data_IF_508635597016
#
_entry.id   IF_508635597016
#
_cell.length_a   1.000
_cell.length_b   1.000
_cell.length_c   1.000
_cell.angle_alpha   90.00
_cell.angle_beta   90.00
_cell.angle_gamma   90.00
#
_symmetry.space_group_name_H-M   'P 1'
#
loop_
_entity.id
_entity.type
_entity.pdbx_description
1 polymer ?
#
# COMPACT_ATOMS: atom_id res chain seq x y z
N UNK A 1 0.33 -7.32 23.76
CA UNK A 1 1.18 -6.91 22.69
C UNK A 1 0.69 -7.62 21.12
N UNK A 2 0.83 -6.35 19.91
CA UNK A 2 -0.05 -7.02 18.59
C UNK A 2 1.20 -7.49 18.41
N UNK A 3 0.86 -8.30 17.66
CA UNK A 3 1.89 -9.24 16.33
C UNK A 3 1.52 -8.64 14.76
N UNK A 4 2.39 -8.35 14.11
CA UNK A 4 2.63 -8.30 12.35
C UNK A 4 2.58 -9.91 12.08
N UNK A 5 1.63 -10.15 10.80
CA UNK A 5 2.28 -11.38 10.25
C UNK A 5 2.61 -11.08 9.12
N UNK A 6 3.47 -11.44 8.36
CA UNK A 6 3.69 -11.60 6.65
C UNK A 6 4.09 -13.08 6.44
N UNK A 7 3.36 -13.22 5.25
CA UNK A 7 3.65 -14.25 4.36
C UNK A 7 4.61 -14.30 3.49
N UNK A 8 5.51 -14.45 2.73
CA UNK A 8 6.74 -14.05 2.03
C UNK A 8 7.00 -15.58 1.44
N UNK A 9 6.61 -15.58 0.09
CA UNK A 9 6.63 -16.32 -0.86
C UNK A 9 7.49 -16.14 -1.96
N UNK A 10 8.33 -17.12 -2.14
CA UNK A 10 9.69 -17.10 -2.88
C UNK A 10 9.02 -17.40 -4.55
N UNK A 11 9.89 -16.27 -5.48
CA UNK A 11 9.60 -16.52 -6.71
C UNK A 11 11.12 -16.70 -7.27
N UNK A 12 10.98 -17.61 -8.06
CA UNK A 12 12.30 -18.32 -8.70
C UNK A 12 12.39 -18.65 -10.02
N UNK A 13 13.95 -18.02 -10.46
CA UNK A 13 14.22 -18.13 -12.04
C UNK A 13 14.04 -19.70 -12.50
N UNK A 14 14.50 -19.76 -13.61
CA UNK A 14 14.60 -21.12 -14.64
C UNK A 14 15.25 -21.84 -13.85
N UNK A 15 16.57 -21.60 -12.96
CA UNK A 15 17.43 -22.49 -12.29
C UNK A 15 17.07 -22.50 -10.84
N UNK A 16 15.87 -22.69 -10.79
CA UNK A 16 15.70 -22.19 -9.28
C UNK A 16 16.52 -21.51 -8.44
N UNK A 17 17.11 -20.83 -8.43
CA UNK A 17 17.30 -19.80 -7.72
C UNK A 17 16.20 -18.01 -6.68
N UNK A 18 16.19 -17.89 -6.10
CA UNK A 18 15.33 -17.22 -5.78
C UNK A 18 15.51 -15.80 -6.14
N UNK A 19 14.85 -14.89 -6.82
CA UNK A 19 15.23 -13.82 -7.04
C UNK A 19 14.25 -12.54 -6.46
N UNK A 20 13.13 -13.18 -5.63
CA UNK A 20 12.53 -12.23 -5.01
C UNK A 20 11.49 -12.69 -4.10
N UNK A 21 10.58 -12.27 -2.95
CA UNK A 21 9.35 -12.53 -2.31
C UNK A 21 8.51 -11.49 -2.61
N UNK A 22 7.51 -12.70 -3.07
CA UNK A 22 5.89 -11.91 -3.05
C UNK A 22 5.30 -12.18 -1.70
N UNK A 23 5.51 -10.38 -0.91
CA UNK A 23 4.70 -10.10 0.53
C UNK A 23 3.43 -10.10 0.57
N UNK A 24 2.78 -11.24 1.39
CA UNK A 24 1.39 -11.44 1.50
C UNK A 24 1.21 -11.25 2.88
N UNK A 25 0.18 -10.25 2.96
CA UNK A 25 -0.64 -10.10 4.51
C UNK A 25 -1.10 -10.76 5.09
N UNK A 26 -1.42 -10.83 6.67
CA UNK A 26 -1.50 -12.02 7.26
C UNK A 26 -2.43 -11.60 8.55
N UNK A 27 -3.35 -11.62 9.00
CA UNK A 27 -3.82 -11.44 10.11
C UNK A 27 -3.79 -12.75 11.46
N UNK A 28 -2.36 -13.34 11.07
CA UNK A 28 -2.62 -14.45 12.28
C UNK A 28 -1.74 -15.17 12.03
N UNK A 29 -1.02 -16.13 12.84
CA UNK A 29 -0.28 -16.80 12.93
C UNK A 29 -0.99 -18.37 11.76
N UNK A 30 -2.34 -18.44 11.92
CA UNK A 30 -2.96 -19.75 10.76
C UNK A 30 -2.73 -18.70 9.21
N UNK A 31 -2.11 -19.72 8.54
CA UNK A 31 -2.08 -18.92 7.03
C UNK A 31 -3.11 -18.78 6.28
N UNK A 32 -3.62 -17.59 6.95
CA UNK A 32 -5.64 -17.60 6.18
C UNK A 32 -4.90 -15.86 5.88
N UNK A 33 -5.77 -15.83 4.81
CA UNK A 33 -5.82 -14.18 3.86
C UNK A 33 -7.02 -14.04 4.60
N UNK A 34 -6.87 -12.96 4.97
CA UNK A 34 -7.80 -12.47 5.90
C UNK A 34 -8.85 -11.37 5.41
N UNK A 35 -10.12 -11.99 5.54
CA UNK A 35 -11.61 -10.97 5.39
C UNK A 35 -11.35 -9.11 5.53
N UNK A 36 -10.38 -8.44 4.97
CA UNK A 36 -10.02 -7.31 5.18
C UNK A 36 -10.24 -6.57 3.96
N UNK A 37 -10.23 -5.10 3.56
CA UNK A 37 -10.14 -4.36 2.39
C UNK A 37 -8.99 -4.20 2.36
N UNK A 38 -8.34 -4.84 0.41
CA UNK A 38 -7.20 -4.77 0.09
C UNK A 38 -6.50 -3.53 0.64
N UNK A 39 -7.02 -2.68 0.18
CA UNK A 39 -6.41 -1.00 0.61
C UNK A 39 -5.72 -0.82 1.89
N UNK A 40 -6.45 -1.69 2.79
CA UNK A 40 -6.18 -1.60 4.15
C UNK A 40 -5.27 -2.84 4.59
N UNK A 41 -5.12 -3.86 3.47
CA UNK A 41 -4.47 -4.89 4.14
C UNK A 41 -2.57 -4.47 3.14
N UNK A 42 -3.07 -3.50 2.19
CA UNK A 42 -1.50 -3.02 1.26
C UNK A 42 -1.19 -1.97 2.79
N UNK A 43 -1.68 -1.19 3.06
CA UNK A 43 -1.19 -0.17 3.82
C UNK A 43 -0.59 -0.82 5.24
N UNK A 44 -1.03 -1.47 6.01
CA UNK A 44 -1.11 -2.78 6.93
C UNK A 44 0.65 -2.90 6.73
N UNK A 45 0.50 -3.64 5.43
CA UNK A 45 2.17 -4.56 4.97
C UNK A 45 3.00 -3.71 4.74
N UNK A 46 2.80 -2.37 4.17
CA UNK A 46 3.79 -1.44 3.45
C UNK A 46 4.37 -0.52 5.34
N UNK A 47 3.06 -0.11 6.01
CA UNK A 47 3.11 0.34 7.26
C UNK A 47 4.83 -0.26 8.23
N UNK A 48 3.80 -1.96 8.59
CA UNK A 48 4.68 -2.44 9.24
C UNK A 48 6.06 -3.11 8.46
N UNK A 49 6.23 -3.37 7.34
CA UNK A 49 7.34 -4.20 6.90
C UNK A 49 8.48 -3.35 6.56
N UNK A 50 7.62 -1.94 5.40
CA UNK A 50 8.63 -1.22 4.85
C UNK A 50 8.58 0.35 5.24
N UNK A 51 7.87 0.38 6.54
CA UNK A 51 8.62 1.77 7.61
C UNK A 51 8.78 1.40 8.41
N UNK A 52 8.33 -0.01 9.02
CA UNK A 52 9.13 -0.29 10.37
C UNK A 52 10.81 -1.08 10.30
N UNK A 53 11.33 -2.09 9.39
CA UNK A 53 12.08 -3.20 9.31
C UNK A 53 13.37 -2.72 8.34
N UNK A 54 13.46 -1.59 8.31
CA UNK A 54 14.73 -1.23 6.84
C UNK A 54 14.76 -2.52 5.84
N UNK A 55 13.63 -3.23 5.09
CA UNK A 55 13.80 -3.98 4.02
C UNK A 55 14.62 -5.51 4.87
N UNK A 56 14.51 -5.64 6.55
CA UNK A 56 15.42 -6.62 6.89
C UNK A 56 14.96 -8.18 6.72
N UNK A 57 13.55 -7.88 6.47
CA UNK A 57 12.80 -9.22 5.95
C UNK A 57 12.67 -9.91 4.32
N UNK A 58 13.63 -9.36 3.98
CA UNK A 58 13.94 -9.50 2.38
C UNK A 58 14.95 -9.58 2.09
N UNK A 59 15.86 -9.26 2.84
CA UNK A 59 17.63 -9.35 2.88
C UNK A 59 17.74 -8.40 1.46
N UNK A 60 18.85 -8.90 0.58
CA UNK A 60 19.34 -8.47 -0.65
C UNK A 60 18.15 -8.43 -1.69
N UNK A 61 17.27 -9.39 -1.17
CA UNK A 61 15.94 -9.55 -2.84
C UNK A 61 14.97 -8.60 -3.00
N UNK A 62 14.28 -8.31 -3.74
CA UNK A 62 13.50 -7.89 -4.40
C UNK A 62 11.74 -7.97 -3.59
N UNK A 63 11.12 -7.22 -3.33
CA UNK A 63 10.08 -7.13 -2.74
C UNK A 63 9.05 -7.72 -3.92
N UNK A 64 8.19 -8.54 -4.26
CA UNK A 64 6.60 -8.08 -4.50
C UNK A 64 5.92 -7.45 -3.78
N UNK A 65 4.68 -6.92 -4.52
CA UNK A 65 3.56 -5.74 -3.50
C UNK A 65 2.32 -5.91 -4.47
N UNK A 66 1.37 -6.12 -3.68
CA UNK A 66 0.09 -5.68 -4.25
C UNK A 66 -0.36 -5.12 -4.39
N UNK A 67 -1.05 -3.93 -5.19
CA UNK A 67 -1.16 -2.33 -5.15
C UNK A 67 -2.85 -2.08 -5.63
N UNK A 68 -4.06 -1.82 -4.78
CA UNK A 68 -5.17 -2.26 -5.27
C UNK A 68 -5.11 -0.56 -5.98
N UNK A 69 -6.10 -0.63 -6.89
CA UNK A 69 -6.54 0.35 -7.83
C UNK A 69 -6.42 1.87 -7.17
N UNK A 70 -6.70 2.26 -6.21
CA UNK A 70 -6.88 3.76 -5.46
C UNK A 70 -5.44 3.63 -4.65
N UNK A 71 -4.56 2.94 -4.52
CA UNK A 71 -3.15 2.93 -4.00
C UNK A 71 -2.34 2.77 -5.23
N UNK A 72 -2.54 2.56 -6.18
CA UNK A 72 -1.55 2.34 -7.77
C UNK A 72 -2.32 4.35 -8.31
N UNK A 73 -3.39 4.61 -7.99
CA UNK A 73 -4.06 5.89 -8.45
C UNK A 73 -3.20 7.18 -7.10
N UNK A 74 -2.67 6.61 -6.12
CA UNK A 74 -2.18 7.62 -4.86
C UNK A 74 -0.72 7.84 -5.32
N UNK A 75 -0.12 7.18 -5.96
CA UNK A 75 1.19 6.54 -6.20
C UNK A 75 1.72 6.58 -5.24
N UNK A 76 1.12 5.29 -4.14
CA UNK A 76 1.33 5.05 -2.86
C UNK A 76 2.80 4.00 -2.96
N UNK A 77 3.44 3.12 -4.14
CA UNK A 77 4.43 2.90 -4.60
C UNK A 77 5.54 3.78 -4.37
N UNK A 78 5.70 5.10 -5.11
CA UNK A 78 6.50 6.07 -5.11
C UNK A 78 6.93 6.70 -3.87
N UNK A 79 6.33 6.14 -2.57
CA UNK A 79 6.91 6.13 -1.29
C UNK A 79 8.23 5.56 -1.44
N UNK A 80 8.76 4.41 -1.92
CA UNK A 80 9.49 3.09 -1.66
C UNK A 80 10.59 3.64 -2.67
N UNK A 81 12.19 3.08 -2.36
CA UNK A 81 12.72 3.13 -3.32
C UNK A 81 12.43 1.89 -4.73
N UNK A 82 12.46 2.29 -5.74
CA UNK A 82 12.11 1.39 -7.37
C UNK A 82 12.97 0.32 -7.10
N UNK A 83 14.54 0.07 -6.39
CA UNK A 83 14.97 -0.88 -6.54
C UNK A 83 14.93 -2.62 -5.69
N UNK A 84 13.84 -1.97 -5.08
CA UNK A 84 13.69 -2.96 -3.88
C UNK A 84 12.03 -3.14 -3.86
N UNK A 85 11.67 -2.81 -5.20
CA UNK A 85 10.29 -3.08 -5.32
C UNK A 85 9.55 -3.19 -6.49
N UNK A 86 8.75 -4.34 -6.73
CA UNK A 86 7.66 -4.91 -8.22
C UNK A 86 6.70 -4.32 -7.27
N UNK A 87 6.14 -3.38 -8.55
CA UNK A 87 4.83 -2.62 -8.02
C UNK A 87 3.56 -4.11 -8.50
N UNK A 88 2.75 -4.89 -8.00
CA UNK A 88 2.07 -5.68 -8.68
C UNK A 88 0.37 -5.14 -8.95
N UNK A 89 0.09 -4.81 -10.13
CA UNK A 89 -1.70 -4.26 -10.22
C UNK A 89 -2.47 -5.58 -10.21
N UNK A 90 -2.88 -5.60 -9.36
CA UNK A 90 -3.86 -6.62 -9.20
C UNK A 90 -5.11 -7.16 -10.57
N UNK A 91 -5.76 -8.30 -10.21
CA UNK A 91 -6.91 -8.41 -11.32
C UNK A 91 -7.80 -7.90 -11.75
N UNK A 92 -8.53 -7.10 -10.01
CA UNK A 92 -9.42 -6.50 -10.01
C UNK A 92 -9.58 -5.25 -10.25
N UNK A 93 -8.05 -4.74 -11.01
CA UNK A 93 -8.09 -3.76 -11.52
C UNK A 93 -8.34 -3.15 -12.89
N UNK A 94 -9.08 -1.98 -13.13
CA UNK A 94 -10.23 -1.93 -14.40
C UNK A 94 -9.29 -1.19 -15.29
N UNK A 95 -9.19 -1.56 -16.27
CA UNK A 95 -7.67 -0.74 -17.16
C UNK A 95 -8.00 0.23 -17.87
N UNK A 96 -8.54 1.64 -16.81
CA UNK A 96 -8.26 2.89 -17.40
C UNK A 96 -7.36 3.82 -17.87
N UNK A 97 -8.23 4.99 -18.28
CA UNK A 97 -7.25 6.04 -18.66
C UNK A 97 -6.13 6.25 -17.65
N UNK A 98 -7.03 7.10 -16.33
CA UNK A 98 -6.09 7.14 -14.97
C UNK A 98 -5.27 6.09 -14.55
N UNK A 99 -5.31 4.69 -14.76
CA UNK A 99 -4.59 3.90 -14.43
C UNK A 99 -3.38 4.18 -15.13
N UNK A 100 -3.57 3.98 -16.15
CA UNK A 100 -2.56 4.07 -17.51
C UNK A 100 -1.67 4.82 -17.46
N UNK A 101 -1.77 6.46 -17.00
CA UNK A 101 -1.45 7.80 -16.38
C UNK A 101 -0.15 7.09 -14.79
N UNK A 102 -0.93 6.53 -14.33
CA UNK A 102 -0.10 5.98 -13.17
C UNK A 102 0.84 5.05 -13.30
N UNK A 103 0.88 4.22 -14.05
CA UNK A 103 1.70 3.06 -14.36
C UNK A 103 2.86 3.44 -15.40
N UNK A 104 2.46 4.87 -16.56
CA UNK A 104 3.08 5.46 -17.10
C UNK A 104 4.17 6.35 -16.31
N UNK A 105 4.00 7.14 -15.52
CA UNK A 105 4.78 7.64 -14.16
C UNK A 105 5.11 7.11 -13.57
N UNK A 106 4.75 6.38 -13.03
CA UNK A 106 5.88 4.86 -12.39
C UNK A 106 6.53 4.77 -12.92
N UNK A 107 6.77 3.64 -14.35
CA UNK A 107 7.73 3.14 -15.12
C UNK A 107 8.72 4.02 -15.42
N UNK A 108 8.03 5.12 -15.94
CA UNK A 108 8.92 6.71 -16.19
C UNK A 108 10.09 6.91 -14.98
N UNK A 109 9.58 6.85 -13.56
CA UNK A 109 10.53 6.87 -12.46
C UNK A 109 11.18 5.88 -12.07
N UNK A 110 11.11 4.60 -12.64
CA UNK A 110 11.86 3.50 -12.94
C UNK A 110 11.56 2.05 -12.13
N UNK A 111 10.24 2.54 -11.95
CA UNK A 111 9.61 1.52 -10.99
C UNK A 111 9.64 0.53 -12.03
N UNK A 112 9.65 -1.35 -11.63
CA UNK A 112 8.88 -2.00 -12.47
C UNK A 112 7.48 -2.38 -11.58
N UNK A 113 6.62 -2.60 -13.22
CA UNK A 113 5.14 -3.08 -12.80
C UNK A 113 5.01 -4.35 -13.81
N UNK A 114 4.39 -5.14 -12.46
CA UNK A 114 3.90 -6.96 -12.84
C UNK A 114 2.71 -6.28 -12.70
N UNK A 115 2.10 -7.29 -13.71
CA UNK A 115 0.33 -7.60 -13.63
C UNK A 115 0.40 -8.88 -13.04
N UNK A 116 -0.67 -8.91 -12.55
CA UNK A 116 -0.92 -10.18 -11.34
C UNK A 116 -2.03 -10.80 -12.16
N UNK A 117 -2.33 -12.18 -11.76
CA UNK A 117 -2.82 -13.14 -12.68
C UNK A 117 -3.74 -12.49 -14.10
N UNK A 118 -3.10 -12.25 -14.54
CA UNK A 118 -3.33 -11.45 -15.82
C UNK A 118 -3.89 -12.48 -16.94
N UNK A 119 -5.08 -11.69 -17.09
CA UNK A 119 -6.25 -12.44 -18.54
C UNK A 119 -6.01 -11.26 -19.29
N UNK A 120 -5.56 -11.37 -20.44
CA UNK A 120 -5.46 -10.53 -22.14
C UNK A 120 -6.58 -10.05 -22.22
N UNK A 121 -6.48 -9.23 -22.48
CA UNK A 121 -7.61 -8.18 -23.10
C UNK A 121 -7.15 -7.19 -23.84
N UNK A 122 -8.16 -6.60 -24.92
CA UNK A 122 -7.48 -5.44 -25.79
C UNK A 122 -7.29 -4.12 -25.05
N UNK A 123 -8.15 -3.66 -23.57
CA UNK A 123 -8.14 -2.72 -22.83
C UNK A 123 -6.60 -2.86 -22.32
N UNK A 124 -5.70 -3.90 -22.12
CA UNK A 124 -4.27 -3.79 -21.27
C UNK A 124 -3.43 -3.36 -22.59
N UNK A 125 -3.65 -3.71 -24.23
CA UNK A 125 -2.96 -3.61 -25.03
C UNK A 125 -1.78 -1.92 -24.74
N UNK A 126 -2.62 -1.18 -24.37
CA UNK A 126 -1.73 0.12 -24.14
C UNK A 126 -0.78 0.27 -22.88
N UNK A 127 -0.96 -0.77 -21.66
CA UNK A 127 -0.02 -0.52 -20.65
C UNK A 127 1.32 -1.56 -21.03
N UNK A 128 0.90 -2.39 -21.92
CA UNK A 128 2.50 -3.27 -22.19
C UNK A 128 3.61 -2.73 -22.48
N UNK A 129 4.03 -1.46 -22.98
CA UNK A 129 5.28 -0.70 -22.89
C UNK A 129 5.93 -0.56 -21.66
N UNK A 130 4.82 -0.51 -20.33
CA UNK A 130 5.42 0.03 -19.31
C UNK A 130 5.12 -1.08 -18.09
N UNK A 131 5.58 -2.22 -18.68
CA UNK A 131 4.93 -3.39 -17.56
C UNK A 131 6.54 -4.29 -18.10
N UNK A 132 6.66 -4.71 -17.23
CA UNK A 132 8.21 -5.50 -16.61
C UNK A 132 7.76 -7.17 -16.55
N UNK A 133 6.88 -7.10 -15.70
CA UNK A 133 6.61 -8.65 -15.72
C UNK A 133 4.97 -9.26 -15.47
N UNK A 134 4.43 -10.13 -16.37
CA UNK A 134 3.59 -10.09 -16.77
C UNK A 134 3.26 -12.15 -15.62
N UNK A 135 2.75 -12.27 -15.21
CA UNK A 135 2.27 -13.28 -14.00
C UNK A 135 0.98 -13.92 -14.73
N UNK A 136 0.89 -15.12 -14.54
CA UNK A 136 -0.36 -15.95 -15.19
C UNK A 136 -0.71 -16.75 -14.06
N UNK A 137 -1.65 -17.20 -13.93
CA UNK A 137 -2.14 -18.54 -12.79
C UNK A 137 -2.10 -19.73 -14.15
N UNK A 138 -1.72 -20.42 -14.05
CA UNK A 138 -1.31 -21.69 -15.43
C UNK A 138 -3.00 -22.60 -14.65
N UNK A 139 -3.73 -22.49 -13.58
CA UNK A 139 -4.94 -23.46 -13.52
C UNK A 139 -5.88 -22.05 -13.89
N UNK A 140 -5.97 -21.27 -14.34
CA UNK A 140 -6.64 -19.90 -14.85
C UNK A 140 -7.07 -20.06 -16.46
N UNK A 141 -5.29 -19.55 -16.90
CA UNK A 141 -4.71 -19.45 -17.87
C UNK A 141 -4.31 -20.92 -18.30
N UNK A 142 -4.45 -21.88 -19.17
CA UNK A 142 -3.77 -22.60 -19.42
C UNK A 142 -1.88 -22.63 -20.01
N UNK A 143 -0.85 -23.35 -19.88
CA UNK A 143 0.35 -22.94 -20.63
C UNK A 143 0.64 -23.08 -22.24
N UNK A 144 -0.51 -23.48 -22.32
CA UNK A 144 -0.52 -23.42 -23.94
C UNK A 144 -1.29 -22.12 -24.63
N UNK A 145 -1.94 -21.57 -24.02
CA UNK A 145 -2.62 -20.34 -24.34
C UNK A 145 -1.58 -19.23 -23.59
N UNK A 146 -0.79 -19.42 -22.36
CA UNK A 146 0.29 -18.54 -22.06
C UNK A 146 1.67 -18.32 -22.98
N UNK A 147 1.70 -19.02 -23.53
CA UNK A 147 2.69 -19.58 -24.65
C UNK A 147 2.42 -18.87 -25.59
N UNK A 148 1.38 -19.35 -26.21
CA UNK A 148 1.02 -18.08 -27.22
C UNK A 148 1.04 -16.91 -27.13
N UNK A 149 0.37 -16.23 -26.20
CA UNK A 149 0.84 -15.03 -25.91
C UNK A 149 1.98 -14.27 -25.76
N UNK A 150 3.11 -15.22 -24.76
CA UNK A 150 4.42 -14.89 -25.06
C UNK A 150 4.95 -14.78 -26.42
N UNK A 151 4.41 -15.93 -26.87
CA UNK A 151 5.83 -15.78 -28.18
C UNK A 151 4.66 -14.42 -29.18
N UNK A 152 3.36 -13.86 -29.07
CA UNK A 152 3.00 -12.49 -29.34
C UNK A 152 4.31 -11.27 -28.90
N UNK A 153 4.50 -11.55 -27.90
CA UNK A 153 5.41 -10.30 -27.24
C UNK A 153 6.74 -10.67 -26.70
N UNK A 154 6.83 -11.96 -27.84
CA UNK A 154 9.04 -12.11 -27.78
C UNK A 154 9.85 -11.16 -28.27
N UNK A 155 9.30 -9.60 -28.74
CA UNK A 155 10.04 -8.67 -29.66
C UNK A 155 10.08 -7.89 -28.15
N UNK A 156 9.53 -8.13 -27.40
CA UNK A 156 9.21 -7.10 -25.91
C UNK A 156 10.41 -7.57 -25.10
N UNK A 157 10.83 -6.59 -23.94
CA UNK A 157 11.76 -6.81 -22.83
C UNK A 157 10.85 -7.57 -21.35
N UNK A 158 9.31 -7.92 -21.88
CA UNK A 158 8.29 -8.31 -21.06
C UNK A 158 9.01 -9.58 -20.59
N UNK A 159 8.57 -10.17 -19.25
CA UNK A 159 9.85 -11.11 -18.49
C UNK A 159 7.95 -11.84 -18.07
N UNK A 160 8.28 -13.10 -17.80
CA UNK A 160 6.68 -13.98 -17.64
C UNK A 160 6.86 -14.93 -16.24
N UNK A 161 5.86 -14.66 -15.28
CA UNK A 161 5.95 -15.95 -14.54
C UNK A 161 4.58 -16.16 -14.19
N UNK A 162 5.15 -17.41 -13.98
CA UNK A 162 3.92 -19.00 -13.75
C UNK A 162 3.60 -19.05 -11.92
N UNK A 163 2.01 -18.83 -11.66
CA UNK A 163 1.84 -19.00 -10.78
C UNK A 163 1.16 -20.27 -10.32
N UNK A 164 0.97 -20.64 -9.30
CA UNK A 164 0.46 -21.96 -8.71
C UNK A 164 1.31 -22.88 -9.77
N UNK A 165 2.44 -23.25 -9.56
CA UNK A 165 3.00 -24.40 -9.63
C UNK A 165 3.17 -25.63 -8.65
N UNK A 166 2.26 -26.23 -8.96
CA UNK A 166 2.59 -27.12 -7.98
C UNK A 166 3.01 -28.63 -8.26
N UNK A 167 3.70 -28.83 -9.52
CA UNK A 167 4.49 -30.12 -9.68
C UNK A 167 5.73 -29.95 -10.77
N UNK A 168 6.89 -30.63 -10.68
CA UNK A 168 8.16 -30.71 -11.15
C UNK A 168 7.60 -30.64 -12.94
N UNK A 169 6.78 -31.23 -13.23
CA UNK A 169 5.70 -31.70 -15.01
C UNK A 169 5.46 -30.12 -15.23
N UNK A 170 4.90 -29.61 -14.11
CA UNK A 170 4.39 -28.18 -14.51
C UNK A 170 5.43 -27.39 -14.82
N UNK A 171 6.90 -27.26 -14.15
CA UNK A 171 7.67 -26.47 -13.97
C UNK A 171 8.29 -26.35 -15.34
N UNK A 172 8.40 -27.44 -15.65
CA UNK A 172 9.19 -28.19 -16.82
C UNK A 172 8.09 -27.38 -18.18
N UNK A 173 7.44 -27.64 -18.11
CA UNK A 173 6.41 -27.67 -19.61
C UNK A 173 6.07 -25.79 -19.50
N UNK A 174 6.04 -25.15 -18.22
CA UNK A 174 6.24 -23.26 -18.11
C UNK A 174 7.35 -22.88 -18.76
N UNK A 175 8.45 -23.76 -18.28
CA UNK A 175 9.83 -23.31 -18.48
C UNK A 175 10.15 -23.58 -20.20
N UNK A 176 9.53 -24.84 -20.87
CA UNK A 176 9.64 -24.69 -22.39
C UNK A 176 8.72 -24.15 -23.00
N UNK A 177 7.43 -23.33 -22.22
CA UNK A 177 6.72 -22.51 -23.01
C UNK A 177 7.10 -21.04 -23.05
N UNK A 178 8.32 -21.19 -22.33
CA UNK A 178 8.75 -19.80 -22.20
C UNK A 178 8.65 -18.43 -20.54
N UNK A 179 8.26 -18.92 -19.95
CA UNK A 179 8.27 -18.40 -18.63
C UNK A 179 9.56 -18.36 -18.14
N UNK A 180 10.10 -17.06 -17.61
CA UNK A 180 11.27 -16.42 -17.13
C UNK A 180 11.09 -17.37 -15.57
N UNK A 181 10.05 -16.59 -14.72
CA UNK A 181 9.70 -16.87 -13.14
C UNK A 181 8.90 -17.81 -13.03
N UNK A 182 8.57 -18.05 -11.55
CA UNK A 182 7.77 -19.32 -10.85
C UNK A 182 7.56 -19.44 -9.90
N UNK A 183 6.47 -19.11 -9.44
CA UNK A 183 5.66 -19.52 -7.76
C UNK A 183 4.90 -20.15 -7.82
N UNK A 184 4.91 -21.14 -6.50
CA UNK A 184 3.99 -22.01 -6.24
C UNK A 184 4.65 -23.53 -5.13
N UNK A 185 3.38 -24.17 -4.75
CA UNK A 185 3.93 -24.86 -3.47
C UNK A 185 4.98 -26.00 -4.20
N UNK A 186 5.44 -26.33 -5.21
CA UNK A 186 6.47 -26.95 -5.88
C UNK A 186 7.65 -27.15 -5.23
N UNK A 187 7.95 -25.42 -4.90
CA UNK A 187 9.16 -25.12 -4.59
C UNK A 187 9.15 -24.65 -2.88
N UNK A 188 8.28 -23.96 -2.59
CA UNK A 188 7.71 -23.52 -0.93
C UNK A 188 6.85 -23.43 -0.99
N UNK A 189 5.93 -23.84 0.34
CA UNK A 189 4.80 -23.05 1.03
C UNK A 189 5.33 -21.59 1.33
N UNK A 190 4.43 -20.68 1.16
CA UNK A 190 4.62 -19.40 2.19
C UNK A 190 5.18 -19.32 3.83
N UNK A 191 6.08 -19.00 3.89
CA UNK A 191 6.65 -18.78 5.17
C UNK A 191 6.31 -17.35 5.93
N UNK A 192 5.51 -17.69 7.20
CA UNK A 192 4.85 -16.80 8.25
C UNK A 192 6.35 -16.24 8.82
N UNK A 193 6.21 -15.12 8.74
CA UNK A 193 7.19 -14.25 9.46
C UNK A 193 6.20 -13.61 10.72
N UNK A 194 6.67 -13.18 12.43
CA UNK A 194 5.90 -12.85 13.11
C UNK A 194 7.06 -11.95 13.45
N UNK A 195 6.53 -10.40 13.60
CA UNK A 195 6.94 -9.85 14.10
C UNK A 195 6.05 -9.05 15.27
N UNK A 196 6.77 -8.42 16.56
CA UNK A 196 6.23 -7.21 17.30
C UNK A 196 5.79 -6.04 16.09
N UNK A 197 4.69 -5.22 16.18
CA UNK A 197 4.71 -4.37 15.63
C UNK A 197 4.47 -2.90 16.69
N UNK A 198 4.90 -2.13 16.28
CA UNK A 198 4.79 -0.87 17.10
C UNK A 198 3.64 0.28 16.52
N UNK A 199 2.34 -0.01 17.40
CA UNK A 199 1.22 0.83 16.65
C UNK A 199 1.28 2.39 17.28
N UNK A 200 1.29 3.20 16.51
CA UNK A 200 1.21 4.49 16.86
C UNK A 200 -0.29 4.89 17.96
N UNK A 201 -0.42 6.09 18.84
CA UNK A 201 -1.74 6.88 19.07
C UNK A 201 -2.77 6.97 17.57
N UNK A 202 -3.62 6.58 18.18
CA UNK A 202 -4.47 6.93 16.93
C UNK A 202 -5.39 7.80 17.27
N UNK A 203 -5.46 8.39 18.27
CA UNK A 203 -5.32 10.15 18.55
C UNK A 203 -4.74 10.72 17.88
N UNK A 204 -3.55 10.53 18.07
CA UNK A 204 -2.09 11.22 17.58
C UNK A 204 -2.43 11.05 15.29
N UNK A 205 -2.39 10.10 15.12
CA UNK A 205 -2.67 9.41 14.00
C UNK A 205 -4.00 10.63 13.17
N UNK A 206 -4.97 10.85 14.20
CA UNK A 206 -5.99 11.65 13.50
C UNK A 206 -6.03 12.82 13.39
N UNK A 207 -5.05 13.20 14.59
CA UNK A 207 -4.84 14.92 14.68
C UNK A 207 -3.65 15.23 13.73
N UNK A 208 -2.50 14.28 13.31
CA UNK A 208 -1.83 14.42 11.86
C UNK A 208 -2.55 14.21 10.69
N UNK A 209 -4.06 13.50 10.83
CA UNK A 209 -4.60 13.38 9.20
C UNK A 209 -5.66 15.14 8.90
N UNK A 210 -5.94 14.99 10.27
CA UNK A 210 -5.87 17.14 10.61
C UNK A 210 -5.57 18.04 9.40
N UNK A 211 -3.68 17.99 10.31
CA UNK A 211 -2.79 18.87 9.75
C UNK A 211 -2.53 18.80 8.65
N UNK A 212 -2.00 17.57 8.08
CA UNK A 212 -1.87 16.92 6.82
C UNK A 212 -3.08 17.16 5.72
N UNK A 213 -4.31 17.69 6.02
CA UNK A 213 -5.61 17.86 5.32
C UNK A 213 -5.41 19.52 5.30
N UNK A 214 -4.88 20.04 6.03
CA UNK A 214 -4.97 21.52 5.27
C UNK A 214 -3.90 22.58 4.17
N UNK A 215 -4.68 23.35 3.73
CA UNK A 215 -3.99 23.70 2.45
C UNK A 215 -2.18 23.92 2.43
N UNK A 216 -2.19 24.75 3.62
CA UNK A 216 -0.96 25.71 4.25
C UNK A 216 -0.80 24.67 5.36
N UNK A 217 0.48 23.75 5.41
CA UNK A 217 0.29 22.70 6.44
C UNK A 217 1.60 23.30 7.62
N UNK A 218 0.93 23.13 8.50
CA UNK A 218 2.07 23.25 10.02
C UNK A 218 2.96 22.65 10.27
N UNK A 219 3.89 22.73 9.62
CA UNK A 219 5.36 21.82 9.87
C UNK A 219 5.79 21.29 11.60
N UNK A 220 5.42 22.75 12.63
CA UNK A 220 5.37 23.15 13.95
C UNK A 220 4.49 22.09 14.26
N UNK A 221 3.26 21.97 14.24
CA UNK A 221 2.41 21.40 14.95
C UNK A 221 2.71 19.74 14.60
N UNK A 222 2.65 19.85 12.91
CA UNK A 222 2.97 18.03 12.98
C UNK A 222 4.10 17.55 13.78
N UNK A 223 5.46 18.09 14.11
CA UNK A 223 6.60 17.92 14.37
C UNK A 223 6.14 17.68 16.39
N UNK A 224 5.19 18.39 16.96
CA UNK A 224 4.74 18.53 18.16
C UNK A 224 4.10 17.12 18.09
N UNK A 225 2.90 16.80 17.01
CA UNK A 225 2.45 15.33 17.20
C UNK A 225 2.93 14.15 16.78
N UNK A 226 3.84 14.28 16.26
CA UNK A 226 4.95 12.96 15.59
C UNK A 226 6.20 12.67 17.45
N UNK A 227 6.74 14.04 17.69
CA UNK A 227 7.62 13.77 18.86
C UNK A 227 7.02 13.44 19.98
N UNK A 228 5.74 13.23 20.47
CA UNK A 228 4.89 13.01 21.16
C UNK A 228 4.63 10.92 20.75
N UNK A 229 4.87 10.85 19.77
CA UNK A 229 4.63 9.77 19.64
C UNK A 229 5.85 8.36 18.92
N UNK A 230 6.29 7.92 20.31
CA UNK A 230 7.57 7.19 19.79
C UNK A 230 7.69 6.40 18.47
N UNK A 231 6.50 5.71 18.96
CA UNK A 231 6.23 4.48 17.24
C UNK A 231 6.22 5.62 15.94
N UNK A 232 5.21 6.47 15.75
CA UNK A 232 5.40 7.56 14.95
C UNK A 232 7.13 8.11 14.79
N UNK A 233 7.47 8.20 15.21
CA UNK A 233 9.12 8.98 15.27
C UNK A 233 9.75 8.26 14.79
N UNK A 234 9.94 6.87 14.97
CA UNK A 234 10.29 5.81 14.34
C UNK A 234 10.31 5.10 13.22
N UNK A 235 8.96 4.93 12.71
CA UNK A 235 8.26 4.99 11.77
C UNK A 235 8.80 5.52 10.65
N UNK A 236 9.04 7.11 10.67
CA UNK A 236 9.24 8.06 9.69
C UNK A 236 10.77 8.00 9.80
N UNK A 237 11.39 8.24 10.78
CA UNK A 237 13.06 8.50 10.80
C UNK A 237 13.40 7.08 9.78
N UNK A 238 12.75 6.01 10.11
CA UNK A 238 13.20 4.22 9.31
C UNK A 238 12.56 4.33 7.90
N UNK A 239 11.55 5.06 7.83
CA UNK A 239 11.04 5.74 6.53
C UNK A 239 11.79 6.08 5.50
N UNK A 240 12.57 7.38 6.46
CA UNK A 240 13.09 8.41 5.48
C UNK A 240 14.34 7.57 5.46
N UNK A 241 15.22 7.04 6.02
CA UNK A 241 16.80 6.90 5.82
C UNK A 241 16.30 5.29 4.98
N UNK A 242 15.56 4.70 4.84
CA UNK A 242 15.70 3.45 3.91
C UNK A 242 15.84 3.64 2.00
N UNK A 243 15.82 4.86 1.94
CA UNK A 243 15.70 5.26 0.85
C UNK A 243 17.85 5.19 0.15
N UNK A 244 17.69 4.71 -0.96
CA UNK A 244 18.82 4.37 -1.05
C UNK A 244 19.78 6.42 -1.55
N UNK A 245 19.10 6.80 -1.28
CA UNK A 245 19.85 8.28 -1.88
C UNK A 245 19.87 9.23 -0.46
N UNK A 246 19.92 8.71 0.45
CA UNK A 246 20.74 9.60 1.81
C UNK A 246 21.96 9.17 1.95
N UNK A 247 22.69 10.36 1.59
CA UNK A 247 23.97 9.83 1.62
C UNK A 247 24.46 10.55 2.73
N UNK A 248 23.85 10.98 4.41
CA UNK A 248 24.17 11.46 5.31
C UNK A 248 22.90 10.76 6.52
N UNK A 249 22.62 10.27 7.15
CA UNK A 249 21.74 9.62 7.63
C UNK A 249 20.93 10.75 8.34
N UNK A 250 19.64 10.79 8.42
CA UNK A 250 18.81 11.63 9.13
C UNK A 250 18.40 11.72 10.70
N UNK A 251 18.63 12.35 11.15
CA UNK A 251 18.60 11.60 12.35
C UNK A 251 17.50 12.74 13.43
N UNK A 252 16.99 13.69 12.47
CA UNK A 252 15.86 14.76 13.17
C UNK A 252 14.68 14.31 12.09
N UNK A 253 13.34 14.68 13.42
CA UNK A 253 12.04 14.47 12.73
C UNK A 253 12.49 16.05 11.92
N UNK A 254 12.82 17.42 12.32
CA UNK A 254 13.25 18.52 11.20
C UNK A 254 13.36 18.08 10.03
N UNK A 255 14.85 17.22 10.23
CA UNK A 255 15.37 16.74 8.83
C UNK A 255 14.59 15.68 8.31
N UNK A 256 13.80 15.07 8.62
CA UNK A 256 12.83 14.26 7.77
C UNK A 256 11.72 15.02 7.11
N UNK A 257 11.16 15.94 7.93
CA UNK A 257 10.37 16.48 7.13
C UNK A 257 11.07 17.29 6.01
N UNK A 258 11.62 18.19 5.89
CA UNK A 258 12.28 19.11 5.20
C UNK A 258 12.70 17.83 3.68
N UNK A 259 13.68 17.01 4.33
CA UNK A 259 13.83 15.76 3.17
C UNK A 259 12.47 15.11 2.12
N UNK A 260 11.66 14.68 2.65
CA UNK A 260 10.27 14.43 2.26
C UNK A 260 9.35 15.52 1.70
N UNK A 261 9.30 17.02 1.96
CA UNK A 261 8.58 17.84 1.49
C UNK A 261 7.00 17.19 1.52
N UNK A 262 6.00 18.01 1.32
CA UNK A 262 4.93 18.23 1.53
C UNK A 262 4.04 16.71 1.24
N UNK A 263 3.93 16.78 0.00
CA UNK A 263 3.03 15.52 -0.70
C UNK A 263 3.99 14.03 -0.13
N UNK A 264 5.02 13.78 0.23
CA UNK A 264 5.59 12.92 0.95
C UNK A 264 5.24 12.82 1.76
N UNK A 265 5.38 13.49 2.86
CA UNK A 265 4.46 13.44 4.22
C UNK A 265 3.04 13.15 4.18
N UNK A 266 2.22 14.00 3.56
CA UNK A 266 1.03 13.78 3.41
C UNK A 266 0.37 12.12 3.40
N UNK A 267 1.01 11.51 2.16
CA UNK A 267 1.16 10.21 1.95
C UNK A 267 1.58 9.45 2.88
N UNK A 268 2.79 9.53 3.95
CA UNK A 268 3.39 8.84 4.50
C UNK A 268 1.95 8.80 5.53
N UNK A 269 1.80 10.23 5.96
CA UNK A 269 0.68 9.89 7.28
C UNK A 269 -0.81 9.27 6.67
N UNK A 270 -1.19 9.57 5.47
CA UNK A 270 -2.19 8.79 5.15
C UNK A 270 -1.80 6.97 5.11
N UNK A 271 -1.05 6.61 5.12
CA UNK A 271 -0.44 5.15 4.97
C UNK A 271 -0.66 4.54 6.60
N UNK A 272 -0.12 5.42 7.52
CA UNK A 272 -0.09 4.91 8.86
C UNK A 272 -1.12 5.24 9.58
N UNK A 273 -1.80 5.87 8.90
CA UNK A 273 -3.49 6.02 9.43
C UNK A 273 -4.49 5.04 9.04
N UNK A 274 -4.29 4.63 7.78
CA UNK A 274 -5.00 3.60 7.42
C UNK A 274 -4.43 1.96 7.89
N UNK A 275 -3.01 1.90 8.28
CA UNK A 275 -2.51 0.81 8.96
C UNK A 275 -2.81 0.98 10.01
N UNK A 276 -3.66 1.96 10.68
CA UNK A 276 -3.91 2.51 12.10
C UNK A 276 -5.37 2.12 12.72
N UNK A 277 -5.79 1.06 11.72
CA UNK A 277 -6.86 1.40 11.86
C UNK A 277 -6.92 -0.44 12.83
N UNK A 278 -8.30 0.29 13.79
CA UNK A 278 -8.36 -1.04 14.79
C UNK A 278 -9.10 -2.55 14.67
N UNK A 279 -8.67 -3.15 14.70
CA UNK A 279 -9.64 -4.95 14.27
C UNK A 279 -10.26 -4.83 15.67
N UNK A 280 -11.86 -4.75 15.24
CA UNK A 280 -13.29 -5.07 15.88
C UNK A 280 -14.72 -3.95 15.71
N UNK A 281 -14.22 -3.01 14.63
CA UNK A 281 -15.64 -2.35 14.53
C UNK A 281 -16.06 -2.36 13.22
N UNK A 282 -17.46 -3.00 13.27
CA UNK A 282 -17.65 -2.99 11.77
C UNK A 282 -16.78 -2.02 10.29
N UNK A 283 -16.53 -2.30 9.18
CA UNK A 283 -16.01 -1.32 8.04
C UNK A 283 -17.34 -0.60 7.74
N UNK A 284 -18.18 -0.84 7.38
CA UNK A 284 -19.23 0.26 7.10
C UNK A 284 -19.17 1.44 7.71
N UNK A 285 -18.75 1.26 9.06
CA UNK A 285 -18.60 2.72 9.72
C UNK A 285 -17.47 3.59 9.61
N UNK A 286 -16.41 2.96 9.06
CA UNK A 286 -15.29 3.89 8.49
C UNK A 286 -15.73 4.34 6.97
N UNK A 287 -16.10 3.30 6.47
CA UNK A 287 -16.35 4.15 5.25
C UNK A 287 -17.40 4.96 4.76
N UNK A 288 -18.60 4.78 5.99
CA UNK A 288 -19.33 5.83 5.90
C UNK A 288 -19.18 7.05 6.65
N UNK A 289 -18.20 7.14 7.75
CA UNK A 289 -17.12 8.67 8.33
C UNK A 289 -16.45 9.04 7.02
N UNK A 290 -15.70 8.50 6.21
CA UNK A 290 -15.30 8.97 5.32
C UNK A 290 -16.34 9.51 4.00
N UNK A 291 -17.08 8.59 3.57
CA UNK A 291 -18.33 9.00 2.92
C UNK A 291 -19.07 10.51 3.31
N UNK A 292 -19.24 10.62 4.52
CA UNK A 292 -20.01 11.91 5.14
C UNK A 292 -19.02 12.91 5.31
N UNK A 293 -17.62 12.77 5.43
CA UNK A 293 -16.22 13.32 5.22
C UNK A 293 -16.48 14.18 3.69
N UNK A 294 -16.72 13.06 2.77
CA UNK A 294 -16.35 13.68 1.47
C UNK A 294 -18.13 14.22 1.36
N UNK A 295 -18.74 13.65 1.47
CA UNK A 295 -20.34 14.68 1.56
C UNK A 295 -20.51 16.06 1.80
N UNK A 296 -19.85 16.12 3.47
CA UNK A 296 -20.00 17.74 3.70
C UNK A 296 -19.17 18.45 3.53
N UNK A 297 -18.30 18.18 2.80
CA UNK A 297 -16.92 19.17 1.79
C UNK A 297 -17.16 19.15 0.43
N UNK A 298 -18.23 18.09 0.00
CA UNK A 298 -18.82 18.82 -1.40
C UNK A 298 -20.15 19.35 -1.54
N UNK A 299 -20.81 19.59 -0.32
CA UNK A 299 -22.10 20.16 0.36
C UNK A 299 -21.76 21.92 0.57
N UNK A 300 -20.08 21.64 0.91
CA UNK A 300 -19.72 22.99 1.65
C UNK A 300 -19.26 23.82 0.18
N UNK A 301 -18.57 22.54 -0.42
CA UNK A 301 -17.61 23.89 -1.50
C UNK A 301 -19.42 23.96 -3.14
N UNK A 302 -20.45 23.83 -2.32
CA UNK A 302 -21.91 24.15 -3.11
C UNK A 302 -22.51 25.28 -2.44
N UNK A 303 -22.76 25.30 -1.25
CA UNK A 303 -23.06 26.05 -0.50
C UNK A 303 -22.19 27.44 -0.37
N UNK A 304 -23.25 28.43 -0.65
CA UNK A 304 -22.48 30.06 0.02
C UNK A 304 -22.53 30.26 1.15
N UNK A 305 -21.33 29.14 2.10
CA UNK A 305 -21.21 29.33 3.16
C UNK A 305 -19.94 29.97 4.17
N UNK A 306 -19.60 30.63 4.94
CA UNK A 306 -18.39 30.98 5.77
C UNK A 306 -17.90 29.57 6.15
N UNK A 307 -18.35 28.46 6.23
CA UNK A 307 -17.52 27.17 6.72
C UNK A 307 -15.98 26.84 5.37
N UNK A 308 -15.21 26.73 5.91
CA UNK A 308 -14.03 26.50 5.28
C UNK A 308 -14.67 25.01 4.85
N UNK A 309 -14.03 24.05 4.03
CA UNK A 309 -14.02 23.12 3.16
C UNK A 309 -13.97 21.84 4.39
N UNK A 310 -12.76 21.89 4.70
CA UNK A 310 -12.00 20.94 5.40
C UNK A 310 -12.25 21.05 6.87
N UNK A 311 -12.99 21.62 7.30
CA UNK A 311 -14.24 22.22 8.16
C UNK A 311 -14.75 21.19 8.11
N UNK A 312 -16.10 21.08 7.32
CA UNK A 312 -17.08 20.35 6.73
C UNK A 312 -16.71 18.53 6.79
N UNK A 313 -15.34 18.61 5.98
CA UNK A 313 -15.05 17.01 6.22
C UNK A 313 -14.26 17.01 7.68
N UNK A 314 -14.19 17.42 8.21
CA UNK A 314 -13.47 17.35 9.59
C UNK A 314 -14.87 16.78 10.14
N UNK A 315 -16.09 17.58 9.90
CA UNK A 315 -17.36 17.52 10.78
C UNK A 315 -17.99 15.90 9.78
N UNK A 316 -18.31 15.65 9.15
CA UNK A 316 -18.63 14.52 8.42
C UNK A 316 -17.51 13.48 8.88
N UNK A 317 -16.14 13.55 9.34
CA UNK A 317 -15.28 12.16 9.86
C UNK A 317 -15.47 12.00 10.85
N UNK A 318 -15.89 12.90 11.77
CA UNK A 318 -16.29 13.05 13.22
C UNK A 318 -17.53 12.34 13.66
N UNK A 319 -18.59 12.75 12.83
CA UNK A 319 -19.96 12.05 12.83
C UNK A 319 -20.43 10.99 13.85
N UNK A 320 -19.34 10.44 13.44
CA UNK A 320 -19.41 9.06 13.84
C UNK A 320 -18.00 8.02 15.27
N UNK A 321 -17.19 9.34 15.44
CA UNK A 321 -16.18 9.04 16.62
C UNK A 321 -17.01 8.62 17.87
N UNK A 322 -18.17 8.92 18.41
CA UNK A 322 -19.06 7.57 19.45
C UNK A 322 -19.16 6.26 19.38
N UNK A 323 -19.55 6.40 17.62
CA UNK A 323 -19.73 4.80 17.30
C UNK A 323 -18.48 3.85 17.18
N UNK A 324 -17.19 4.65 16.53
CA UNK A 324 -15.72 4.17 16.67
C UNK A 324 -15.21 4.16 17.76
N UNK A 325 -15.34 4.95 19.20
CA UNK A 325 -14.76 4.93 20.31
C UNK A 325 -15.82 4.26 21.55
N UNK A 326 -16.75 4.05 21.28
CA UNK A 326 -17.78 3.34 22.39
C UNK A 326 -17.75 4.73 23.29
N UNK A 327 -18.02 5.86 22.80
CA UNK A 327 -17.83 7.39 24.25
C UNK A 327 -19.04 7.46 23.69
N UNK A 328 -20.05 8.46 24.44
CA UNK A 328 -20.60 9.75 23.91
C UNK A 328 -19.66 10.66 23.07
N UNK A 329 -20.43 11.13 22.13
CA UNK A 329 -19.50 12.20 21.07
C UNK A 329 -19.79 13.12 21.54
N UNK A 330 -20.28 13.93 22.57
CA UNK A 330 -20.63 14.51 23.50
C UNK A 330 -19.30 15.48 24.36
N UNK A 331 -18.81 13.81 24.86
CA UNK A 331 -17.46 13.51 25.68
C UNK A 331 -16.22 13.95 24.67
N UNK A 332 -16.55 12.89 23.45
CA UNK A 332 -14.78 13.15 22.64
C UNK A 332 -15.03 14.80 21.91
N UNK A 333 -16.25 15.40 21.43
CA UNK A 333 -15.48 16.80 20.87
C UNK A 333 -15.40 17.36 21.93
N UNK A 334 -15.69 17.41 23.10
CA UNK A 334 -15.48 18.93 23.94
C UNK A 334 -13.83 17.96 24.51
N UNK A 335 -13.52 17.04 24.28
CA UNK A 335 -12.00 16.29 24.73
C UNK A 335 -10.87 17.01 23.33
N UNK A 336 -11.67 17.16 22.32
CA UNK A 336 -11.10 17.51 20.96
C UNK A 336 -10.38 18.96 20.45
N UNK A 337 -9.06 19.16 20.53
CA UNK A 337 -8.91 20.20 19.69
C UNK A 337 -9.16 20.68 18.27
N UNK A 338 -10.50 21.11 18.30
CA UNK A 338 -11.46 21.35 16.91
C UNK A 338 -11.95 22.32 17.07
N UNK A 339 -12.39 23.33 16.33
CA UNK A 339 -12.79 24.85 15.81
C UNK A 339 -14.33 24.31 16.51
N UNK A 340 -14.97 25.63 17.40
CA UNK A 340 -16.06 25.67 18.02
C UNK A 340 -17.19 25.51 16.87
N UNK A 341 -17.06 25.87 15.81
CA UNK A 341 -17.65 26.26 14.98
C UNK A 341 -17.86 24.49 13.86
N UNK A 342 -17.01 23.57 14.19
CA UNK A 342 -16.91 21.98 13.95
C UNK A 342 -17.76 21.31 15.02
N UNK A 343 -17.44 21.57 16.27
CA UNK A 343 -18.28 21.16 17.71
C UNK A 343 -19.65 21.53 17.56
N UNK A 344 -19.98 22.37 17.60
CA UNK A 344 -21.61 22.78 17.60
C UNK A 344 -22.56 22.10 16.13
#
# INVERSE_FOLDING_TARGET
MKYSYIARQPILDRDKKTIGYELLFRDGPKNTFPDIDPDEATSRLLSDHFLSTHYSTLGDSVGFVNFPYQSLLNRIPTLFPSDNLIVEVLEDCEPTAELLEAIKEMAQAGYKIALDDFIPSPEWKAFLPYVSIIKFDIRQVSIDKAQAFIHKLSATKIEFLAEKVETYQEFNQAKDAGFHYFQGYFFSKPEIIQRKALEPSFLTVIQLCKEVAREDMDYRAIEELVAQDVSLSYKLLTFVNSSAHVSTQIQSFKQALVYLGEQKLRKFISLVAIASTQEAKPDYLYGLSIQRARYCELICARCDSHIEEGSAFLAGMFSLLDSLLDRPLESLVEEMPIDEAVKS
#
